data_IF_005789693972
#
_entry.id   IF_005789693972
#
_cell.length_a   1.000
_cell.length_b   1.000
_cell.length_c   1.000
_cell.angle_alpha   90.00
_cell.angle_beta   90.00
_cell.angle_gamma   90.00
#
_symmetry.space_group_name_H-M   'P 1'
#
loop_
_entity.id
_entity.type
_entity.pdbx_description
1 polymer ?
#
# COMPACT_ATOMS: atom_id res chain seq x y z
N UNK A 1 -48.30 51.31 38.35
CA UNK A 1 -48.36 49.98 38.45
C UNK A 1 -47.99 48.74 37.53
N UNK A 2 -47.10 47.94 37.67
CA UNK A 2 -46.45 47.06 37.05
C UNK A 2 -46.78 45.89 36.86
N UNK A 3 -46.44 45.73 35.30
CA UNK A 3 -47.04 44.51 34.88
C UNK A 3 -46.14 43.79 34.60
N UNK A 4 -46.02 43.08 34.71
CA UNK A 4 -44.77 41.77 35.19
C UNK A 4 -44.88 41.18 33.76
N UNK A 5 -43.74 41.27 32.47
CA UNK A 5 -44.00 40.05 31.49
C UNK A 5 -42.90 38.80 31.78
N UNK A 6 -43.71 38.05 32.06
CA UNK A 6 -43.37 36.36 31.99
C UNK A 6 -42.50 36.03 30.75
N UNK A 7 -41.63 35.77 30.84
CA UNK A 7 -40.74 35.12 29.82
C UNK A 7 -41.26 33.69 29.90
N UNK A 8 -41.83 33.14 28.86
CA UNK A 8 -41.70 31.73 28.91
C UNK A 8 -40.76 30.40 28.04
N UNK A 9 -39.96 30.82 28.82
CA UNK A 9 -38.63 29.93 28.40
C UNK A 9 -39.00 28.25 27.75
N UNK A 10 -39.48 28.15 26.26
CA UNK A 10 -39.97 27.07 25.88
C UNK A 10 -38.08 26.65 26.04
N UNK A 11 -38.20 25.15 26.73
CA UNK A 11 -37.28 24.59 26.40
C UNK A 11 -37.80 23.61 25.34
N UNK A 12 -37.38 22.94 24.42
CA UNK A 12 -37.24 22.51 23.01
C UNK A 12 -36.94 21.10 23.02
N UNK A 13 -37.18 19.76 24.12
CA UNK A 13 -36.94 18.81 23.82
C UNK A 13 -36.68 18.41 22.70
N UNK A 14 -35.70 18.03 21.94
CA UNK A 14 -35.56 16.89 20.89
C UNK A 14 -36.29 15.53 21.12
N UNK A 15 -36.80 15.06 20.55
CA UNK A 15 -37.17 13.31 20.59
C UNK A 15 -36.30 12.84 19.44
N UNK A 16 -35.28 12.09 20.57
CA UNK A 16 -34.50 11.34 19.26
C UNK A 16 -35.45 9.95 19.00
N UNK A 17 -35.41 10.35 17.35
CA UNK A 17 -36.68 9.55 16.47
C UNK A 17 -35.51 8.74 15.96
N UNK A 18 -35.42 7.43 16.64
CA UNK A 18 -35.23 5.78 16.08
C UNK A 18 -35.48 5.65 14.56
N UNK A 19 -35.48 6.17 13.57
CA UNK A 19 -35.71 5.27 12.53
C UNK A 19 -35.16 4.49 11.80
N UNK A 20 -35.62 2.62 12.18
CA UNK A 20 -34.82 1.59 11.74
C UNK A 20 -35.56 1.56 10.13
N UNK A 21 -34.66 2.36 9.02
CA UNK A 21 -34.92 2.10 7.93
C UNK A 21 -33.58 2.23 6.94
N UNK A 22 -33.42 1.61 6.24
CA UNK A 22 -32.04 1.72 5.14
C UNK A 22 -32.71 2.62 4.07
N UNK A 23 -31.80 4.38 4.63
CA UNK A 23 -32.16 5.09 3.55
C UNK A 23 -31.14 5.81 3.06
N UNK A 24 -31.17 6.26 1.60
CA UNK A 24 -29.93 6.57 0.57
C UNK A 24 -30.23 8.44 1.25
N UNK A 25 -28.94 9.05 2.08
CA UNK A 25 -28.91 10.35 1.90
C UNK A 25 -28.07 10.84 0.54
N UNK A 26 -28.96 11.53 -0.22
CA UNK A 26 -28.21 12.50 -1.08
C UNK A 26 -28.41 13.49 -1.00
N UNK A 27 -26.78 14.35 -0.79
CA UNK A 27 -26.46 15.52 -0.65
C UNK A 27 -25.74 16.02 -2.37
N UNK A 28 -26.10 17.23 -2.53
CA UNK A 28 -26.06 17.91 -3.66
C UNK A 28 -25.76 19.22 -3.30
N UNK A 29 -24.29 19.62 -3.59
CA UNK A 29 -24.07 20.89 -2.92
C UNK A 29 -23.51 21.56 -3.76
N UNK A 30 -23.98 22.75 -4.78
CA UNK A 30 -23.11 23.54 -5.91
C UNK A 30 -22.45 24.52 -5.62
N UNK A 31 -22.27 24.54 -4.54
CA UNK A 31 -21.51 25.98 -4.15
C UNK A 31 -20.51 25.70 -3.00
N UNK A 32 -20.06 24.62 -2.24
CA UNK A 32 -19.02 24.31 -1.74
C UNK A 32 -18.47 23.10 -2.33
N UNK A 33 -16.83 22.48 -1.55
CA UNK A 33 -16.34 21.27 -1.90
C UNK A 33 -16.86 20.90 -0.71
N UNK A 34 -16.97 20.64 0.33
CA UNK A 34 -17.31 19.82 1.63
C UNK A 34 -18.88 19.50 2.16
N UNK A 35 -18.86 19.03 2.14
CA UNK A 35 -19.95 17.78 2.45
C UNK A 35 -19.73 16.95 3.47
N UNK A 36 -19.83 17.22 5.28
CA UNK A 36 -19.49 16.50 6.06
C UNK A 36 -20.47 15.81 6.44
N UNK A 37 -20.42 14.62 6.60
CA UNK A 37 -21.87 13.56 7.54
C UNK A 37 -21.32 13.29 8.33
N UNK A 38 -21.54 13.23 9.62
CA UNK A 38 -20.93 12.91 10.72
C UNK A 38 -22.37 11.50 11.22
N UNK A 39 -22.03 10.88 10.94
CA UNK A 39 -23.11 9.13 11.16
C UNK A 39 -22.25 8.75 12.60
N UNK A 40 -22.96 8.34 13.45
CA UNK A 40 -22.51 7.95 15.29
C UNK A 40 -22.85 7.01 15.01
N UNK A 41 -21.39 5.55 14.88
CA UNK A 41 -21.62 4.34 14.71
C UNK A 41 -21.79 3.67 13.86
N UNK A 42 -21.27 4.59 12.38
CA UNK A 42 -21.13 3.46 11.16
C UNK A 42 -19.54 2.98 11.12
N UNK A 43 -18.94 1.67 10.43
CA UNK A 43 -17.76 1.41 10.63
C UNK A 43 -16.87 2.04 9.94
N UNK A 44 -17.09 2.90 8.57
CA UNK A 44 -16.70 3.77 7.88
C UNK A 44 -16.83 5.15 7.92
N UNK A 45 -15.89 6.43 8.18
CA UNK A 45 -16.01 7.59 7.75
C UNK A 45 -15.12 8.47 7.16
N UNK A 46 -15.38 9.41 6.56
CA UNK A 46 -14.70 10.46 5.85
C UNK A 46 -14.58 11.57 6.60
N UNK A 47 -13.66 12.18 6.94
CA UNK A 47 -13.32 13.22 7.50
C UNK A 47 -13.47 14.62 6.52
N UNK A 48 -13.50 15.87 6.92
CA UNK A 48 -13.80 16.75 6.42
C UNK A 48 -12.20 17.22 5.46
N UNK A 49 -11.35 16.38 5.94
CA UNK A 49 -9.51 16.58 5.38
C UNK A 49 -9.20 15.52 4.36
N UNK A 50 -10.63 14.99 3.84
CA UNK A 50 -10.71 13.93 3.12
C UNK A 50 -9.73 12.38 3.77
N UNK A 51 -9.96 12.17 5.00
CA UNK A 51 -9.34 10.98 5.58
C UNK A 51 -10.52 10.05 5.63
N UNK A 52 -9.96 8.64 4.95
CA UNK A 52 -11.30 7.70 5.35
C UNK A 52 -10.69 6.84 6.17
N UNK A 53 -11.37 6.67 7.36
CA UNK A 53 -11.26 5.89 8.20
C UNK A 53 -12.54 4.31 7.96
N UNK A 54 -11.65 3.39 8.12
CA UNK A 54 -12.42 1.99 7.53
C UNK A 54 -11.95 0.73 8.54
N UNK A 55 -13.29 0.60 9.09
CA UNK A 55 -12.62 -0.95 10.35
C UNK A 55 -12.69 -2.04 9.50
N UNK A 56 -12.37 -2.14 7.74
CA UNK A 56 -12.32 -3.27 7.02
C UNK A 56 -12.43 -2.59 5.96
N UNK A 57 -11.05 -2.99 4.59
CA UNK A 57 -11.13 -2.45 3.59
C UNK A 57 -11.12 -3.87 2.66
N UNK A 58 -12.03 -4.33 2.49
CA UNK A 58 -12.01 -5.58 1.51
C UNK A 58 -11.96 -5.18 0.10
N UNK A 59 -10.98 -5.85 -0.80
CA UNK A 59 -11.26 -5.21 -2.24
C UNK A 59 -11.82 -6.85 -3.27
N UNK A 60 -12.67 -6.55 -3.32
CA UNK A 60 -13.24 -7.54 -4.66
C UNK A 60 -12.26 -7.97 -5.91
N UNK A 61 -12.25 -9.29 -5.64
CA UNK A 61 -11.26 -9.95 -6.45
C UNK A 61 -11.54 -11.21 -6.73
N UNK A 62 -12.98 -11.29 -7.01
CA UNK A 62 -13.37 -12.71 -7.39
C UNK A 62 -12.88 -13.16 -8.99
N UNK A 63 -12.69 -14.27 -9.04
CA UNK A 63 -11.84 -14.75 -10.26
C UNK A 63 -13.18 -14.58 -11.57
N UNK A 64 -13.80 -14.82 -10.86
CA UNK A 64 -15.28 -14.55 -12.37
C UNK A 64 -15.47 -13.18 -12.61
N UNK A 65 -14.97 -12.29 -12.18
CA UNK A 65 -15.49 -10.89 -12.31
C UNK A 65 -13.16 -10.05 -13.11
N UNK A 66 -12.93 -11.15 -13.31
CA UNK A 66 -11.58 -10.77 -14.02
C UNK A 66 -11.50 -12.02 -15.43
N UNK A 67 -10.69 -11.01 -16.25
CA UNK A 67 -10.41 -11.60 -17.55
C UNK A 67 -9.27 -11.63 -18.02
N UNK A 68 -8.43 -12.33 -19.24
CA UNK A 68 -7.15 -11.83 -19.58
C UNK A 68 -6.02 -12.28 -18.50
N UNK A 69 -6.20 -13.28 -17.43
CA UNK A 69 -5.37 -13.32 -16.20
C UNK A 69 -3.90 -13.89 -16.88
N UNK A 70 -3.18 -13.09 -16.69
CA UNK A 70 -1.56 -13.35 -17.01
C UNK A 70 -0.68 -13.25 -15.57
N UNK A 71 0.34 -13.98 -15.87
CA UNK A 71 1.55 -13.63 -14.82
C UNK A 71 1.63 -11.94 -14.60
N UNK A 72 1.88 -11.71 -13.56
CA UNK A 72 2.55 -10.14 -13.62
C UNK A 72 4.32 -10.04 -13.83
N UNK A 73 3.94 -9.18 -14.35
CA UNK A 73 5.44 -8.69 -15.18
C UNK A 73 6.87 -8.03 -14.32
N UNK A 74 5.99 -7.10 -13.43
CA UNK A 74 6.68 -6.53 -12.24
C UNK A 74 6.64 -7.44 -11.12
N UNK A 75 8.02 -7.06 -10.84
CA UNK A 75 9.05 -7.95 -9.36
C UNK A 75 9.96 -7.35 -8.88
N UNK A 76 11.09 -7.78 -8.61
CA UNK A 76 12.14 -7.07 -7.97
C UNK A 76 12.87 -6.33 -8.82
N UNK A 77 13.39 -6.49 -9.76
CA UNK A 77 14.08 -5.52 -10.51
C UNK A 77 13.09 -4.30 -11.44
N UNK A 78 11.83 -4.54 -10.60
CA UNK A 78 10.96 -3.43 -10.53
C UNK A 78 10.81 -2.55 -9.84
N UNK A 79 11.28 -3.11 -8.71
CA UNK A 79 11.24 -2.32 -7.16
C UNK A 79 12.47 -2.15 -7.10
N UNK A 80 13.48 -2.32 -7.32
CA UNK A 80 14.88 -1.93 -7.69
C UNK A 80 15.18 -0.26 -8.32
N UNK A 81 14.36 -0.24 -9.31
CA UNK A 81 13.96 1.06 -9.91
C UNK A 81 13.32 2.34 -9.58
N UNK A 82 12.41 1.63 -8.26
CA UNK A 82 11.83 2.48 -7.38
C UNK A 82 12.72 3.73 -6.29
N UNK A 83 12.59 4.87 -6.50
CA UNK A 83 13.32 5.78 -5.28
C UNK A 83 12.17 5.87 -4.22
N UNK A 84 12.64 5.55 -3.37
CA UNK A 84 11.43 6.15 -2.17
C UNK A 84 12.46 7.17 -1.86
N UNK A 85 11.55 8.32 -1.38
CA UNK A 85 11.92 9.38 -0.67
C UNK A 85 10.84 9.84 0.58
N UNK A 86 11.94 11.09 1.04
CA UNK A 86 11.26 11.64 2.38
C UNK A 86 10.71 12.68 1.62
N UNK A 87 9.83 13.41 2.28
CA UNK A 87 9.04 14.81 1.84
C UNK A 87 8.53 15.23 2.71
N UNK A 88 8.04 16.77 2.42
CA UNK A 88 7.40 17.68 3.09
C UNK A 88 6.23 18.09 2.03
N UNK A 89 5.26 18.41 2.32
CA UNK A 89 4.16 19.23 2.04
C UNK A 89 4.29 20.66 1.45
N UNK A 90 4.63 21.16 0.32
CA UNK A 90 4.43 22.40 0.18
C UNK A 90 2.95 23.58 1.06
N UNK A 91 3.33 24.74 1.58
CA UNK A 91 2.18 24.92 1.99
C UNK A 91 1.02 25.33 1.00
N UNK A 92 0.97 25.06 0.06
CA UNK A 92 -0.10 25.54 -0.95
C UNK A 92 -1.01 24.08 -1.49
N UNK A 93 -0.52 22.93 -0.65
CA UNK A 93 -1.05 21.98 -0.95
C UNK A 93 -2.51 22.17 0.18
N UNK A 94 -3.52 21.93 -0.36
CA UNK A 94 -4.90 22.46 0.32
C UNK A 94 -5.19 21.44 1.21
N UNK A 95 -4.86 20.00 1.48
CA UNK A 95 -4.93 19.19 2.40
C UNK A 95 -3.67 18.21 3.24
N UNK A 96 -2.23 19.08 2.70
CA UNK A 96 -0.98 19.26 3.44
C UNK A 96 -1.09 18.65 4.73
N UNK A 97 -0.72 17.47 5.51
CA UNK A 97 -0.48 16.95 6.38
C UNK A 97 1.02 17.78 6.61
N UNK A 98 1.07 18.11 8.01
CA UNK A 98 2.23 18.87 8.60
C UNK A 98 3.28 17.40 9.11
N UNK A 99 5.03 18.12 8.53
CA UNK A 99 5.92 17.34 9.23
C UNK A 99 6.75 16.24 8.01
N UNK A 100 7.21 16.18 8.20
CA UNK A 100 8.55 14.43 7.05
C UNK A 100 6.99 13.32 6.61
N UNK A 101 7.07 13.23 5.72
CA UNK A 101 6.41 12.25 4.74
C UNK A 101 7.02 10.89 4.65
N UNK A 102 7.05 9.98 3.95
CA UNK A 102 7.90 8.85 3.49
C UNK A 102 6.54 8.63 1.93
N UNK A 103 7.14 8.36 0.93
CA UNK A 103 6.65 7.86 0.09
C UNK A 103 7.54 8.08 -1.12
N UNK A 104 6.56 8.34 -2.33
CA UNK A 104 7.34 7.70 -3.86
C UNK A 104 6.55 9.22 -4.98
N UNK A 105 7.85 10.04 -5.60
CA UNK A 105 7.17 11.12 -6.44
C UNK A 105 6.38 10.24 -7.28
N UNK A 106 5.42 10.75 -8.43
CA UNK A 106 4.50 9.82 -8.83
C UNK A 106 4.82 9.88 -10.43
N UNK A 107 5.63 11.05 -11.00
CA UNK A 107 6.15 11.05 -12.32
C UNK A 107 7.49 10.06 -12.13
N UNK A 108 7.87 9.82 -11.20
CA UNK A 108 9.13 8.71 -11.29
C UNK A 108 8.49 6.95 -11.21
N UNK A 109 7.31 7.28 -10.39
CA UNK A 109 6.63 5.62 -10.53
C UNK A 109 5.71 5.65 -11.88
N UNK A 110 5.60 6.20 -12.49
CA UNK A 110 4.93 6.61 -13.97
C UNK A 110 5.62 5.98 -14.98
N UNK A 111 7.12 6.31 -14.83
CA UNK A 111 8.21 5.76 -15.83
C UNK A 111 8.39 4.49 -15.38
N UNK A 112 7.92 3.58 -14.77
CA UNK A 112 8.49 2.24 -14.18
C UNK A 112 7.06 1.34 -13.84
N UNK A 113 6.31 1.96 -13.45
CA UNK A 113 4.90 1.56 -13.01
C UNK A 113 3.70 2.39 -13.13
N UNK A 114 3.21 2.36 -14.78
CA UNK A 114 2.28 3.55 -15.00
C UNK A 114 1.03 3.12 -14.51
N UNK A 115 0.81 1.94 -14.68
CA UNK A 115 -0.54 1.56 -14.03
C UNK A 115 -1.15 1.96 -12.58
N UNK A 116 -0.49 2.45 -11.89
CA UNK A 116 -0.73 2.44 -10.33
C UNK A 116 -0.79 4.53 -10.26
N UNK A 117 -0.43 4.93 -11.33
CA UNK A 117 -0.49 6.44 -10.79
C UNK A 117 -1.69 6.89 -12.12
N UNK A 118 -2.58 7.49 -11.13
CA UNK A 118 -3.54 8.16 -11.68
C UNK A 118 -3.43 10.03 -12.04
N UNK A 119 -4.08 10.75 -13.19
CA UNK A 119 -3.86 11.93 -13.38
C UNK A 119 -5.33 12.40 -13.04
N UNK A 120 -5.35 13.87 -12.84
CA UNK A 120 -6.99 14.37 -12.41
C UNK A 120 -6.70 15.00 -13.66
N UNK A 121 -8.01 16.10 -13.53
CA UNK A 121 -8.42 16.63 -15.39
C UNK A 121 -7.48 17.85 -14.83
N UNK A 122 -6.63 18.31 -13.89
CA UNK A 122 -5.96 19.56 -13.74
C UNK A 122 -4.50 19.13 -13.75
N UNK A 123 -3.85 17.63 -13.91
CA UNK A 123 -2.73 17.29 -14.18
C UNK A 123 -2.18 16.83 -13.43
N UNK A 124 -3.02 16.86 -11.85
CA UNK A 124 -2.09 16.62 -11.00
C UNK A 124 -2.04 14.79 -11.08
N UNK A 125 -0.62 14.00 -10.26
CA UNK A 125 -0.84 12.99 -10.18
C UNK A 125 -0.83 12.47 -8.69
N UNK A 126 -1.40 11.26 -8.95
CA UNK A 126 -1.49 10.65 -7.72
C UNK A 126 -0.83 8.92 -7.62
N UNK A 127 -0.99 8.14 -6.44
CA UNK A 127 -0.50 6.50 -6.79
C UNK A 127 -1.34 5.81 -5.96
N UNK A 128 -1.85 4.70 -6.62
CA UNK A 128 -2.74 3.79 -6.05
C UNK A 128 -1.55 2.76 -4.89
N UNK A 129 -1.13 2.99 -3.67
CA UNK A 129 -0.22 2.52 -3.25
C UNK A 129 -0.74 1.40 -2.87
N UNK A 130 -1.89 1.01 -2.50
CA UNK A 130 -2.50 -0.79 -2.30
C UNK A 130 -2.06 -1.62 -3.34
N UNK A 131 -1.82 -1.23 -4.35
CA UNK A 131 -1.05 -2.40 -5.84
C UNK A 131 0.52 -2.57 -5.41
N UNK A 132 1.16 -1.75 -4.98
CA UNK A 132 2.80 -2.20 -4.50
C UNK A 132 2.70 -3.63 -3.65
N UNK A 133 1.59 -3.89 -2.53
CA UNK A 133 1.69 -4.88 -1.92
C UNK A 133 1.56 -6.26 -2.86
N UNK A 134 1.35 -6.39 -3.99
CA UNK A 134 1.10 -7.11 -4.94
C UNK A 134 2.46 -7.58 -5.69
N UNK A 135 2.78 -6.09 -5.98
CA UNK A 135 4.50 -6.18 -6.68
C UNK A 135 5.25 -6.36 -5.68
N UNK A 136 5.59 -6.30 -4.37
CA UNK A 136 6.09 -6.58 -3.81
C UNK A 136 6.28 -7.92 -3.47
N UNK A 137 5.00 -8.97 -2.90
CA UNK A 137 5.15 -10.34 -2.69
C UNK A 137 5.60 -10.49 -4.34
N UNK A 138 5.41 -10.68 -5.62
CA UNK A 138 6.06 -11.26 -5.96
C UNK A 138 7.66 -11.04 -6.26
N UNK A 139 7.78 -9.80 -6.67
CA UNK A 139 9.56 -8.98 -5.57
C UNK A 139 10.28 -10.20 -4.50
N UNK A 140 9.29 -10.72 -3.79
CA UNK A 140 9.96 -11.36 -2.32
C UNK A 140 10.36 -12.86 -2.96
N UNK A 141 8.75 -13.35 -3.64
CA UNK A 141 9.15 -14.68 -4.51
C UNK A 141 10.38 -15.13 -5.42
N UNK A 142 10.54 -13.93 -6.03
CA UNK A 142 12.05 -14.04 -7.41
C UNK A 142 12.67 -13.94 -5.86
N UNK A 143 12.81 -13.02 -5.31
CA UNK A 143 14.38 -13.42 -4.58
C UNK A 143 14.64 -14.10 -3.77
N UNK A 144 13.30 -14.69 -2.82
CA UNK A 144 13.40 -16.51 -2.56
C UNK A 144 13.93 -17.35 -3.71
N UNK A 145 13.08 -17.61 -4.94
CA UNK A 145 14.03 -18.66 -6.03
C UNK A 145 15.69 -18.11 -5.76
N UNK A 146 15.65 -17.20 -6.13
CA UNK A 146 17.82 -16.61 -6.58
C UNK A 146 18.06 -16.85 -4.91
N UNK A 147 17.60 -17.04 -3.94
CA UNK A 147 18.50 -17.78 -2.62
C UNK A 147 17.99 -19.00 -3.30
N UNK A 148 17.28 -19.87 -3.36
CA UNK A 148 17.33 -21.00 -3.37
C UNK A 148 18.46 -21.32 -4.48
N UNK A 149 18.48 -20.90 -5.35
CA UNK A 149 19.34 -21.48 -6.64
C UNK A 149 21.13 -20.88 -6.27
N UNK A 150 21.36 -20.16 -5.42
CA UNK A 150 22.00 -19.98 -4.87
C UNK A 150 22.50 -20.79 -3.46
N UNK A 151 22.04 -21.21 -3.25
CA UNK A 151 22.07 -22.00 -1.62
C UNK A 151 22.66 -23.62 -2.58
N UNK A 152 21.94 -24.14 -3.53
CA UNK A 152 21.93 -25.21 -4.79
C UNK A 152 23.68 -24.97 -4.86
N UNK A 153 23.65 -23.77 -5.42
CA UNK A 153 24.80 -23.58 -6.43
C UNK A 153 26.35 -23.83 -5.98
N UNK A 154 26.23 -23.04 -3.93
CA UNK A 154 26.83 -23.13 -3.16
C UNK A 154 27.25 -24.75 -2.46
N UNK A 155 26.07 -25.56 -2.23
CA UNK A 155 25.77 -26.83 -2.05
C UNK A 155 27.00 -28.01 -3.18
N UNK A 156 26.82 -27.37 -4.29
CA UNK A 156 27.55 -27.81 -5.17
C UNK A 156 28.67 -27.74 -5.21
N UNK A 157 29.16 -26.55 -5.33
CA UNK A 157 30.49 -26.23 -5.11
C UNK A 157 31.37 -26.61 -4.07
N UNK A 158 30.48 -26.96 -3.29
CA UNK A 158 31.57 -27.16 -1.85
C UNK A 158 31.58 -29.17 -2.10
N UNK A 159 30.58 -29.43 -2.67
CA UNK A 159 30.68 -31.38 -3.22
C UNK A 159 32.10 -31.32 -4.25
N UNK A 160 32.11 -30.14 -4.91
CA UNK A 160 33.37 -30.38 -6.09
C UNK A 160 34.49 -30.26 -5.40
N UNK A 161 34.34 -29.63 -4.06
CA UNK A 161 35.93 -29.25 -3.28
C UNK A 161 36.13 -30.13 -2.93
N UNK A 162 35.02 -30.49 -2.12
CA UNK A 162 35.32 -32.07 -0.81
C UNK A 162 35.96 -32.74 -1.73
N UNK A 163 35.46 -33.26 -3.03
CA UNK A 163 36.17 -34.16 -4.12
C UNK A 163 37.32 -34.20 -4.46
N UNK A 164 37.84 -32.89 -4.84
CA UNK A 164 39.01 -32.55 -5.46
C UNK A 164 39.98 -32.69 -4.38
N UNK A 165 39.44 -31.64 -2.60
CA UNK A 165 40.85 -32.55 -1.62
C UNK A 165 40.84 -33.84 -1.30
N UNK A 166 39.94 -34.66 -1.49
CA UNK A 166 40.15 -36.12 -1.09
C UNK A 166 40.84 -36.76 -2.56
N UNK A 167 40.80 -36.28 -3.77
CA UNK A 167 41.82 -36.64 -5.09
C UNK A 167 43.39 -36.08 -4.63
N UNK A 168 43.48 -34.83 -4.03
CA UNK A 168 44.64 -34.57 -3.66
C UNK A 168 45.53 -35.50 -2.81
N UNK A 169 44.55 -35.52 -1.48
CA UNK A 169 45.36 -36.40 -0.50
C UNK A 169 45.73 -37.52 -0.94
N UNK A 170 44.73 -38.43 -2.21
CA UNK A 170 45.03 -39.64 -2.40
C UNK A 170 46.25 -39.65 -3.25
N UNK A 171 46.57 -38.45 -4.06
CA UNK A 171 47.50 -38.21 -5.22
C UNK A 171 49.10 -38.06 -4.29
N UNK A 172 48.26 -37.06 -3.34
CA UNK A 172 50.22 -37.14 -2.10
C UNK A 172 50.23 -38.42 -1.82
N UNK A 173 49.21 -39.33 -1.04
CA UNK A 173 49.54 -40.40 -0.76
C UNK A 173 50.54 -41.33 -1.38
N UNK A 174 49.80 -41.14 -2.56
CA UNK A 174 50.47 -42.21 -4.14
C UNK A 174 52.11 -42.15 -4.44
N UNK A 175 52.14 -40.39 -4.51
CA UNK A 175 53.27 -40.21 -4.34
C UNK A 175 54.47 -40.60 -3.61
N UNK A 176 54.20 -40.33 -2.49
CA UNK A 176 54.87 -40.98 -0.72
C UNK A 176 55.33 -42.25 -1.23
N UNK A 177 54.59 -42.85 -1.69
CA UNK A 177 54.43 -44.52 -1.63
C UNK A 177 55.74 -44.98 -2.68
N UNK A 178 55.51 -43.81 -3.84
CA UNK A 178 56.68 -43.99 -5.17
C UNK A 178 58.26 -43.88 -4.92
N UNK A 179 58.26 -43.16 -3.59
CA UNK A 179 59.71 -41.82 -3.37
C UNK A 179 60.23 -42.71 -2.11
N UNK A 180 59.95 -44.02 -1.52
CA UNK A 180 60.57 -44.92 -0.40
C UNK A 180 60.67 -46.14 -1.59
#
# INVERSE_FOLDING_TARGET
MTCWSIALLAVVASEAATTTGHGYLSITNEATTDVSIAVTGIASQVDTAGNVVSATNSYTSDRRWKQNITNLTYGAATVAQLRSVEFEWADSHPSAGSGKQIGFVAQEVELVVPEIVRTDTKGYKSIMYDRFAVISVKAIQELQSTIENQEADIGRLRAIAATFEARLTTVEAQLAAQNT
#
